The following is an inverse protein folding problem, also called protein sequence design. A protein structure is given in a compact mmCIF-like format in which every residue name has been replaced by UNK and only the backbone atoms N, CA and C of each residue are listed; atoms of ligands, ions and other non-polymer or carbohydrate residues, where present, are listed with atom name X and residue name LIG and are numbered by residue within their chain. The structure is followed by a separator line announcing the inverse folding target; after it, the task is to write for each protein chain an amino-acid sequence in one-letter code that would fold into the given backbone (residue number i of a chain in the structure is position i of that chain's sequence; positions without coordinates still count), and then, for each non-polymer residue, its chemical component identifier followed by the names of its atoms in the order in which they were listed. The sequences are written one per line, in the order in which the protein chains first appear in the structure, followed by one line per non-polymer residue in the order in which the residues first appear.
data_IF_877590447437
#
_entry.id   IF_877590447437
#
_cell.length_a   1.000
_cell.length_b   1.000
_cell.length_c   1.000
_cell.angle_alpha   90.00
_cell.angle_beta   90.00
_cell.angle_gamma   90.00
#
_symmetry.space_group_name_H-M   'P 1'
#
loop_
_entity.id
_entity.type
_entity.pdbx_description
1 polymer ?
#
# COMPACT_ATOMS: atom_id res chain seq x y z
N UNK A 1 -28.53 -18.47 -1.43
CA UNK A 1 -28.79 -18.22 -2.38
C UNK A 1 -28.04 -16.70 -2.93
N UNK A 2 -26.75 -16.86 -4.06
CA UNK A 2 -25.98 -15.36 -4.51
C UNK A 2 -27.01 -14.17 -4.42
N UNK A 3 -27.01 -13.19 -3.86
CA UNK A 3 -26.94 -12.19 -3.99
C UNK A 3 -27.38 -11.46 -5.39
N UNK A 4 -28.09 -11.11 -6.32
CA UNK A 4 -27.69 -10.67 -7.96
C UNK A 4 -27.74 -9.04 -7.69
N UNK A 5 -26.79 -8.46 -8.01
CA UNK A 5 -26.43 -7.10 -8.04
C UNK A 5 -26.71 -6.66 -9.31
N UNK A 6 -27.79 -5.63 -9.38
CA UNK A 6 -28.39 -5.11 -10.99
C UNK A 6 -27.91 -4.19 -11.03
N UNK A 7 -27.17 -3.31 -9.85
CA UNK A 7 -26.40 -2.23 -10.49
C UNK A 7 -25.61 -2.02 -11.51
N UNK A 8 -25.40 -1.06 -12.40
CA UNK A 8 -24.53 -0.67 -13.65
C UNK A 8 -23.07 -0.38 -12.91
N UNK A 9 -22.04 -1.67 -13.22
CA UNK A 9 -20.55 -1.58 -13.17
C UNK A 9 -20.08 -1.14 -14.08
N UNK A 10 -19.36 0.35 -13.65
CA UNK A 10 -18.37 0.98 -15.05
C UNK A 10 -16.91 0.40 -15.14
N UNK A 11 -16.33 0.03 -16.38
CA UNK A 11 -15.15 -0.35 -16.04
C UNK A 11 -14.52 1.25 -16.67
N UNK A 12 -12.98 1.60 -16.53
CA UNK A 12 -12.38 2.87 -17.06
C UNK A 12 -12.51 3.50 -18.42
N UNK A 13 -12.48 2.38 -19.47
CA UNK A 13 -12.92 2.76 -20.48
C UNK A 13 -14.67 3.33 -20.85
N UNK A 14 -15.32 2.97 -20.01
CA UNK A 14 -17.11 3.43 -19.85
C UNK A 14 -16.94 5.18 -19.50
N UNK A 15 -16.10 5.69 -19.53
CA UNK A 15 -16.10 7.11 -18.71
C UNK A 15 -15.04 8.01 -19.20
N UNK A 16 -15.05 9.15 -19.17
CA UNK A 16 -14.45 10.33 -19.75
C UNK A 16 -14.43 11.47 -18.39
N UNK A 17 -13.21 12.21 -18.45
CA UNK A 17 -13.29 13.45 -17.53
C UNK A 17 -13.92 14.47 -18.44
N UNK A 18 -14.86 15.05 -17.55
CA UNK A 18 -15.04 16.27 -18.49
C UNK A 18 -14.41 17.63 -18.00
N UNK A 19 -13.62 18.26 -19.10
CA UNK A 19 -13.16 19.40 -18.91
C UNK A 19 -13.73 20.34 -18.21
N UNK A 20 -13.20 21.37 -17.28
CA UNK A 20 -13.52 22.15 -16.71
C UNK A 20 -12.84 23.53 -16.85
N UNK A 21 -12.86 24.90 -16.71
CA UNK A 21 -12.18 25.78 -16.24
C UNK A 21 -11.00 26.10 -15.41
N UNK A 22 -10.24 26.34 -15.65
CA UNK A 22 -8.93 25.95 -14.51
C UNK A 22 -8.03 27.57 -14.83
N UNK A 23 -7.85 27.80 -13.45
CA UNK A 23 -6.69 29.27 -13.75
C UNK A 23 -5.17 28.78 -13.73
N UNK A 24 -5.19 27.56 -13.34
CA UNK A 24 -3.13 26.57 -14.78
C UNK A 24 -2.75 27.27 -15.74
N UNK A 25 -1.95 28.03 -15.59
CA UNK A 25 -1.14 28.13 -17.14
C UNK A 25 -0.81 27.07 -18.06
N UNK A 26 0.22 25.57 -16.62
CA UNK A 26 0.53 25.14 -17.79
C UNK A 26 0.36 23.83 -16.32
N UNK A 27 0.82 22.50 -17.33
CA UNK A 27 1.09 21.03 -16.69
C UNK A 27 1.95 21.09 -15.61
N UNK A 28 3.16 22.27 -15.29
CA UNK A 28 4.22 22.22 -14.44
C UNK A 28 3.73 22.77 -13.09
N UNK A 29 2.87 23.53 -13.23
CA UNK A 29 2.10 24.09 -11.73
C UNK A 29 1.37 22.82 -10.86
N UNK A 30 0.99 21.65 -11.81
CA UNK A 30 0.06 20.86 -10.93
C UNK A 30 0.79 19.69 -9.99
N UNK A 31 0.71 19.88 -8.90
CA UNK A 31 1.48 19.22 -7.45
C UNK A 31 0.54 17.86 -7.69
N UNK A 32 1.56 16.51 -7.44
CA UNK A 32 0.60 15.59 -7.86
C UNK A 32 0.62 14.59 -6.05
N UNK A 33 1.45 15.32 -5.54
CA UNK A 33 1.75 14.84 -4.44
C UNK A 33 0.31 15.22 -3.17
N UNK A 34 0.49 14.05 -1.92
CA UNK A 34 -0.76 14.25 -1.13
C UNK A 34 -0.07 13.55 0.01
N UNK A 35 -0.84 14.16 1.22
CA UNK A 35 -0.41 14.09 2.24
C UNK A 35 -1.75 12.89 3.34
N UNK A 36 -1.40 12.17 3.49
CA UNK A 36 -2.34 11.09 4.44
C UNK A 36 -1.80 11.25 5.74
N UNK A 37 -3.19 11.31 6.54
CA UNK A 37 -2.84 10.67 8.05
C UNK A 37 -3.35 8.95 8.14
N UNK A 38 -2.60 8.27 8.52
CA UNK A 38 -3.57 7.07 8.81
C UNK A 38 -3.93 7.06 9.81
N UNK A 39 -5.51 6.40 9.80
CA UNK A 39 -6.71 6.03 10.78
C UNK A 39 -6.09 5.60 12.03
N UNK A 40 -5.50 4.53 12.00
CA UNK A 40 -5.18 2.93 12.33
C UNK A 40 -3.72 3.67 13.04
N UNK A 41 -2.79 3.69 12.30
CA UNK A 41 -1.32 3.37 12.41
C UNK A 41 -1.01 4.85 13.05
N UNK A 42 -1.79 6.17 12.90
CA UNK A 42 -1.47 7.13 13.02
C UNK A 42 0.17 8.38 12.17
N UNK A 43 0.05 7.00 11.59
CA UNK A 43 1.59 7.22 9.98
C UNK A 43 1.24 8.84 9.61
N UNK A 44 1.67 9.29 9.04
CA UNK A 44 1.65 10.37 8.06
C UNK A 44 2.60 10.15 6.96
N UNK A 45 2.23 9.93 5.72
CA UNK A 45 2.64 9.73 4.05
C UNK A 45 2.72 10.99 3.53
N UNK A 46 3.64 11.29 3.00
CA UNK A 46 3.49 12.26 1.98
C UNK A 46 4.42 11.69 0.58
N UNK A 47 3.81 11.98 -0.60
CA UNK A 47 3.90 11.39 -1.88
C UNK A 47 3.20 11.61 -2.92
N UNK A 48 3.70 10.57 -4.08
CA UNK A 48 2.80 10.51 -4.97
C UNK A 48 1.98 9.32 -4.96
N UNK A 49 0.55 9.33 -5.11
CA UNK A 49 -0.21 8.12 -4.74
C UNK A 49 -0.83 6.97 -6.10
N UNK A 50 1.08 6.62 -6.33
CA UNK A 50 1.09 5.73 -7.26
C UNK A 50 2.24 4.59 -6.70
N UNK A 51 1.31 3.52 -6.71
CA UNK A 51 1.98 1.87 -6.24
C UNK A 51 2.42 0.83 -7.48
N UNK A 52 3.75 0.65 -7.25
CA UNK A 52 4.06 -0.28 -7.80
C UNK A 52 3.96 -2.25 -7.43
N UNK A 53 2.78 -2.23 -8.34
CA UNK A 53 2.59 -3.54 -7.45
C UNK A 53 3.05 -4.93 -6.72
N UNK A 54 3.39 -5.69 -5.87
CA UNK A 54 3.78 -6.87 -5.37
C UNK A 54 3.68 -7.67 -6.17
N UNK A 55 4.12 -7.92 -7.68
CA UNK A 55 4.16 -9.14 -8.12
C UNK A 55 6.08 -9.42 -8.60
N UNK A 56 5.84 -10.75 -8.43
CA UNK A 56 7.66 -11.02 -8.55
C UNK A 56 8.42 -10.24 -9.68
N UNK A 57 7.35 -9.95 -11.01
CA UNK A 57 8.28 -9.60 -11.75
C UNK A 57 7.78 -7.86 -12.03
N UNK A 58 7.33 -7.18 -10.83
CA UNK A 58 7.23 -5.59 -10.90
C UNK A 58 7.71 -4.82 -9.28
N UNK A 59 7.56 -5.61 -8.21
CA UNK A 59 7.79 -5.60 -6.95
C UNK A 59 9.03 -5.53 -6.62
N UNK A 60 9.76 -5.52 -7.51
CA UNK A 60 11.48 -5.46 -7.13
C UNK A 60 12.35 -4.86 -6.31
N UNK A 61 13.34 -5.10 -6.33
CA UNK A 61 14.40 -3.99 -5.23
C UNK A 61 14.99 -3.03 -6.20
N UNK A 62 15.09 -3.45 -7.76
CA UNK A 62 15.19 -2.32 -8.79
C UNK A 62 13.92 -0.99 -8.84
N UNK A 63 12.64 -2.14 -9.07
CA UNK A 63 12.37 -1.00 -9.27
C UNK A 63 11.73 -0.06 -7.84
N UNK A 64 11.52 -0.16 -6.73
CA UNK A 64 11.75 0.55 -5.57
C UNK A 64 13.07 1.79 -5.55
N UNK A 65 14.45 0.88 -6.06
CA UNK A 65 14.95 2.45 -6.59
C UNK A 65 14.79 3.11 -7.18
N UNK A 66 14.23 2.29 -8.86
CA UNK A 66 14.13 3.87 -9.51
C UNK A 66 12.88 4.74 -9.03
N UNK A 67 11.52 3.89 -8.64
CA UNK A 67 10.27 4.95 -8.00
C UNK A 67 10.75 6.11 -7.40
N UNK A 68 11.71 5.05 -6.54
CA UNK A 68 11.62 5.93 -5.03
C UNK A 68 12.43 7.91 -5.39
N UNK A 69 13.18 7.62 -6.40
CA UNK A 69 13.54 9.01 -6.78
C UNK A 69 12.35 9.83 -7.66
N UNK A 70 11.09 9.65 -7.39
CA UNK A 70 10.23 9.89 -8.15
C UNK A 70 9.04 10.06 -6.96
N UNK A 71 9.59 10.14 -5.97
CA UNK A 71 8.28 9.98 -4.65
C UNK A 71 6.78 9.05 -5.33
N UNK A 72 7.78 7.78 -6.03
CA UNK A 72 6.56 6.57 -5.70
C UNK A 72 6.80 5.57 -5.27
N UNK A 73 5.65 4.81 -4.64
CA UNK A 73 5.89 3.58 -3.73
C UNK A 73 5.79 2.22 -4.33
N UNK A 74 6.45 1.37 -3.93
CA UNK A 74 6.83 -0.18 -4.39
C UNK A 74 6.20 -1.23 -3.34
N UNK A 75 5.06 -1.53 -3.83
CA UNK A 75 4.60 -2.96 -2.71
C UNK A 75 6.17 -4.11 -3.14
N UNK A 76 6.71 -4.15 -1.75
CA UNK A 76 7.57 -5.73 -2.16
C UNK A 76 6.62 -6.87 -2.48
N UNK A 77 7.55 -7.68 -3.41
CA UNK A 77 7.19 -9.41 -3.51
C UNK A 77 7.84 -9.94 -2.19
N UNK A 78 6.92 -11.02 -1.97
CA UNK A 78 6.95 -11.69 -0.46
C UNK A 78 8.05 -12.77 -1.29
N UNK A 79 8.49 -12.89 -1.95
CA UNK A 79 9.67 -14.07 -2.49
C UNK A 79 10.98 -13.73 -1.98
N UNK A 80 11.57 -12.53 -2.12
CA UNK A 80 13.01 -11.98 -1.09
C UNK A 80 13.16 -12.99 0.51
N UNK A 81 14.32 -13.14 0.42
CA UNK A 81 14.53 -14.01 1.52
C UNK A 81 15.17 -12.63 2.56
N UNK A 82 15.30 -13.02 3.75
CA UNK A 82 15.94 -12.37 5.00
C UNK A 82 17.16 -11.33 4.40
N UNK A 83 17.87 -12.26 4.11
CA UNK A 83 19.43 -12.05 3.86
C UNK A 83 19.70 -10.95 2.38
N UNK A 84 18.76 -11.21 1.67
CA UNK A 84 18.41 -10.10 0.47
C UNK A 84 17.78 -8.78 0.84
N UNK A 85 16.93 -8.46 1.64
CA UNK A 85 16.40 -7.45 2.68
C UNK A 85 17.15 -6.61 3.46
N UNK A 86 18.26 -7.74 4.02
CA UNK A 86 18.91 -6.81 4.81
C UNK A 86 19.88 -6.32 3.93
N UNK A 87 20.55 -7.02 3.09
CA UNK A 87 21.56 -6.27 1.80
C UNK A 87 21.06 -5.21 0.99
N UNK A 88 19.38 -5.62 0.90
CA UNK A 88 19.14 -4.00 0.30
C UNK A 88 19.16 -3.18 1.16
N UNK A 89 18.54 -2.90 2.59
CA UNK A 89 18.62 -2.04 3.35
C UNK A 89 20.20 -1.49 4.05
N UNK A 90 21.25 -2.49 3.80
CA UNK A 90 22.40 -1.69 4.16
C UNK A 90 23.03 -0.99 2.77
N UNK A 91 22.43 -1.54 1.65
CA UNK A 91 23.69 -1.17 0.81
C UNK A 91 22.48 0.18 -0.18
N UNK A 92 21.15 0.20 0.61
CA UNK A 92 20.35 1.38 0.19
C UNK A 92 19.72 2.01 1.47
N UNK A 93 20.38 2.17 2.46
CA UNK A 93 19.61 3.21 3.76
C UNK A 93 19.02 4.59 3.46
N UNK A 94 19.26 4.93 2.14
CA UNK A 94 18.09 5.93 1.76
C UNK A 94 16.39 5.84 1.64
N UNK A 95 16.60 4.23 1.24
CA UNK A 95 15.35 3.78 0.35
C UNK A 95 14.58 3.10 1.69
N UNK A 96 15.45 2.95 2.66
CA UNK A 96 14.69 1.87 4.14
C UNK A 96 14.38 2.74 5.03
N UNK A 97 15.52 4.07 5.27
CA UNK A 97 15.46 4.99 6.24
C UNK A 97 14.22 6.06 5.91
N UNK A 98 13.39 6.36 6.92
CA UNK A 98 12.50 7.82 7.03
C UNK A 98 13.07 8.62 6.44
N UNK A 99 13.89 9.01 5.47
CA UNK A 99 14.34 10.13 4.87
C UNK A 99 13.57 10.60 4.13
N UNK A 100 13.20 12.28 4.15
CA UNK A 100 12.48 12.42 2.94
C UNK A 100 13.24 13.12 1.77
N UNK A 101 12.81 12.60 0.17
CA UNK A 101 11.13 12.50 0.63
C UNK A 101 10.74 11.26 -0.28
N UNK A 102 10.70 10.46 1.47
CA UNK A 102 9.35 9.38 1.66
C UNK A 102 9.17 8.16 0.41
N UNK A 103 9.88 7.04 0.56
CA UNK A 103 9.62 6.08 -0.23
C UNK A 103 9.74 4.64 0.61
N UNK A 104 8.87 4.30 1.67
CA UNK A 104 8.82 3.57 2.11
C UNK A 104 8.20 1.92 1.78
N UNK A 105 8.84 0.94 1.71
CA UNK A 105 8.72 -0.12 0.55
C UNK A 105 7.94 -0.86 1.70
N UNK A 106 6.62 -1.43 1.35
CA UNK A 106 6.16 -2.48 2.43
C UNK A 106 6.58 -3.49 2.07
N UNK A 107 6.82 -4.59 3.22
CA UNK A 107 7.03 -5.95 3.13
C UNK A 107 5.69 -6.68 3.40
N UNK A 108 5.57 -7.20 1.54
CA UNK A 108 4.29 -8.11 1.72
C UNK A 108 4.46 -9.17 2.61
N UNK A 109 2.56 -9.88 2.57
CA UNK A 109 2.62 -11.41 3.45
C UNK A 109 1.12 -11.52 2.70
N UNK A 110 0.98 -13.38 2.38
CA UNK A 110 -0.36 -13.93 2.45
C UNK A 110 -0.50 -14.13 3.83
N UNK A 111 -1.92 -14.56 3.99
CA UNK A 111 -2.56 -15.16 4.97
C UNK A 111 -1.87 -16.89 5.98
N UNK A 112 -0.80 -17.42 5.07
CA UNK A 112 -0.74 -18.08 5.80
C UNK A 112 0.45 -18.17 6.94
N UNK A 113 0.49 -18.97 7.80
CA UNK A 113 1.70 -18.96 9.38
C UNK A 113 3.35 -18.92 8.37
N UNK A 114 3.59 -19.35 7.86
CA UNK A 114 4.70 -19.20 7.03
C UNK A 114 4.94 -17.90 6.58
N UNK A 115 3.97 -17.13 5.64
CA UNK A 115 4.22 -15.91 5.42
C UNK A 115 4.82 -15.13 6.70
N UNK A 116 3.47 -15.04 7.71
CA UNK A 116 3.34 -14.26 8.86
C UNK A 116 4.63 -14.65 9.44
N UNK A 117 5.59 -15.47 9.48
CA UNK A 117 6.55 -15.69 10.24
C UNK A 117 8.29 -14.36 9.47
N UNK A 118 7.58 -14.94 8.04
CA UNK A 118 8.71 -14.02 7.64
C UNK A 118 8.51 -12.60 7.31
N UNK A 119 7.37 -12.51 7.58
CA UNK A 119 6.59 -10.89 7.69
C UNK A 119 7.56 -10.45 8.96
N UNK A 120 7.19 -11.51 10.05
CA UNK A 120 7.94 -10.63 11.64
C UNK A 120 8.88 -10.93 11.60
N UNK A 121 10.01 -11.57 10.64
CA UNK A 121 11.92 -11.71 10.64
C UNK A 121 12.22 -10.68 9.91
N UNK A 122 11.82 -10.00 8.81
CA UNK A 122 11.83 -8.93 7.99
C UNK A 122 11.71 -7.95 8.86
N UNK A 123 10.20 -7.50 9.22
CA UNK A 123 10.21 -5.87 10.27
C UNK A 123 10.91 -6.17 11.61
N UNK A 124 11.54 -7.21 12.20
CA UNK A 124 12.28 -7.22 13.12
C UNK A 124 14.08 -7.25 12.92
N UNK A 125 14.12 -7.85 11.83
CA UNK A 125 15.24 -6.92 11.28
C UNK A 125 15.44 -6.14 10.94
N UNK A 126 14.16 -4.87 10.07
CA UNK A 126 14.86 -4.06 9.55
C UNK A 126 13.30 -2.94 10.17
N UNK A 127 13.34 -2.25 11.05
CA UNK A 127 12.15 -1.72 12.26
C UNK A 127 12.02 -0.58 10.96
N UNK A 128 12.96 -0.09 10.10
CA UNK A 128 12.62 1.26 9.58
C UNK A 128 11.69 1.24 8.64
N UNK A 129 10.84 -0.25 8.37
CA UNK A 129 9.99 -0.79 7.21
C UNK A 129 8.70 -0.06 8.43
N UNK A 130 7.86 0.79 8.16
CA UNK A 130 6.82 1.08 8.30
C UNK A 130 5.01 0.49 7.92
N UNK A 131 5.30 0.32 6.38
CA UNK A 131 4.42 -0.75 5.88
C UNK A 131 4.25 -1.89 5.80
N UNK A 132 3.15 -2.49 6.07
CA UNK A 132 3.02 -4.21 5.41
C UNK A 132 1.79 -4.09 4.53
N UNK A 133 1.86 -5.11 3.48
CA UNK A 133 1.11 -5.09 2.07
C UNK A 133 0.58 -6.44 2.63
N UNK A 134 -0.79 -6.53 2.83
CA UNK A 134 -1.54 -7.93 3.15
C UNK A 134 -2.41 -8.49 1.76
N UNK A 135 -2.15 -9.03 0.87
CA UNK A 135 -2.38 -9.82 0.26
C UNK A 135 -2.74 -10.98 -0.25
N UNK A 136 -3.95 -11.40 -0.68
CA UNK A 136 -4.40 -12.39 -0.79
C UNK A 136 -5.55 -12.79 -2.00
N UNK A 137 -6.26 -14.07 -2.41
CA UNK A 137 -7.14 -13.64 -3.85
C UNK A 137 -8.28 -13.46 -3.40
N UNK A 138 -8.69 -13.41 -2.06
CA UNK A 138 -9.93 -13.40 -1.62
C UNK A 138 -10.29 -12.79 0.27
N UNK A 139 -10.02 -11.42 -0.24
CA UNK A 139 -10.07 -10.79 1.37
C UNK A 139 -11.58 -10.74 1.96
N UNK A 140 -12.79 -11.44 1.09
CA UNK A 140 -13.92 -11.83 2.01
C UNK A 140 -13.48 -13.07 2.92
N UNK A 141 -13.01 -13.68 3.15
CA UNK A 141 -12.99 -14.51 3.96
C UNK A 141 -12.57 -14.11 5.32
N UNK A 142 -13.27 -14.71 5.93
CA UNK A 142 -13.37 -14.46 7.87
C UNK A 142 -11.93 -15.02 8.12
N UNK A 143 -11.03 -15.78 7.51
CA UNK A 143 -9.74 -16.35 8.23
C UNK A 143 -8.92 -15.14 7.81
N UNK A 144 -8.91 -14.35 6.87
CA UNK A 144 -8.53 -13.00 6.48
C UNK A 144 -8.42 -11.96 7.23
N UNK A 145 -9.80 -11.42 7.92
CA UNK A 145 -10.31 -10.86 8.77
C UNK A 145 -9.62 -11.11 10.38
N UNK A 146 -9.65 -12.25 10.62
CA UNK A 146 -8.82 -12.57 11.73
C UNK A 146 -7.38 -11.98 11.78
N UNK A 147 -6.41 -12.76 10.72
CA UNK A 147 -5.17 -12.63 9.75
C UNK A 147 -4.91 -11.07 10.03
N UNK A 148 -6.03 -10.19 9.40
CA UNK A 148 -5.34 -8.62 9.89
C UNK A 148 -5.73 -8.12 11.25
N UNK A 149 -6.58 -8.77 11.89
CA UNK A 149 -6.21 -8.34 13.66
C UNK A 149 -5.44 -8.44 13.83
N UNK A 150 -4.69 -9.80 13.95
CA UNK A 150 -3.55 -10.81 14.40
C UNK A 150 -2.38 -9.59 13.69
N UNK A 151 -2.35 -9.43 12.89
CA UNK A 151 -0.99 -8.19 12.38
C UNK A 151 -0.91 -6.90 12.95
N UNK A 152 -2.29 -6.16 12.92
CA UNK A 152 -2.71 -5.16 13.89
C UNK A 152 -2.18 -5.54 15.09
N UNK A 153 -2.23 -6.44 15.68
CA UNK A 153 -2.33 -6.47 17.47
C UNK A 153 -0.90 -6.66 17.58
N UNK A 154 0.02 -7.20 16.53
CA UNK A 154 1.62 -7.50 16.53
C UNK A 154 2.20 -6.12 16.43
N UNK A 155 2.14 -5.33 15.27
CA UNK A 155 2.52 -4.26 14.52
C UNK A 155 1.26 -2.95 14.96
N UNK A 156 0.96 -3.00 16.03
CA UNK A 156 0.02 -1.67 16.04
C UNK A 156 0.96 -0.21 15.65
N UNK A 157 1.69 0.03 15.28
CA UNK A 157 2.31 1.20 14.64
C UNK A 157 2.84 1.21 12.84
N UNK A 158 2.31 0.25 12.90
CA UNK A 158 2.63 -0.13 11.28
C UNK A 158 1.46 0.33 10.36
N UNK A 159 1.30 0.73 9.01
CA UNK A 159 0.14 1.18 8.11
C UNK A 159 0.29 -0.47 7.62
N UNK A 160 -0.68 -0.93 7.22
CA UNK A 160 -1.88 -2.01 6.94
C UNK A 160 -2.10 -2.00 6.00
N UNK A 161 -1.88 -1.78 4.35
CA UNK A 161 -2.49 -2.13 3.28
C UNK A 161 -3.00 -3.65 2.65
N UNK A 162 -4.39 -3.54 2.06
CA UNK A 162 -4.67 -4.56 1.48
C UNK A 162 -4.98 -3.58 -0.15
N UNK A 163 -4.47 -5.23 -1.24
CA UNK A 163 -4.61 -4.55 -2.58
C UNK A 163 -5.87 -5.11 -2.76
N UNK A 164 -7.37 -5.60 -2.24
CA UNK A 164 -8.50 -6.21 -2.52
C UNK A 164 -9.27 -4.98 -1.90
N UNK A 165 -10.41 -4.36 -2.61
CA UNK A 165 -11.01 -3.85 -1.86
C UNK A 165 -12.33 -4.57 -1.14
N UNK A 166 -12.48 -4.41 0.16
CA UNK A 166 -13.88 -4.80 0.76
C UNK A 166 -14.37 -4.05 1.47
N UNK A 167 -15.30 -3.30 1.35
CA UNK A 167 -16.05 -2.18 2.15
C UNK A 167 -16.55 -2.90 3.46
N UNK A 168 -16.05 -4.25 3.98
CA UNK A 168 -16.57 -4.35 5.29
C UNK A 168 -14.96 -4.48 6.75
N UNK A 169 -14.22 -4.67 5.49
CA UNK A 169 -12.59 -4.03 6.21
C UNK A 169 -12.16 -2.99 6.48
N UNK A 170 -13.07 -1.89 6.15
CA UNK A 170 -12.70 -0.66 6.37
C UNK A 170 -12.28 -0.31 7.51
N UNK A 171 -13.15 -0.70 8.91
CA UNK A 171 -12.77 -0.69 10.42
C UNK A 171 -10.64 -0.62 10.33
N UNK A 172 -10.25 -2.03 10.24
CA UNK A 172 -9.31 -2.16 10.37
C UNK A 172 -8.25 -1.91 9.38
N UNK A 173 -8.56 -1.71 7.84
CA UNK A 173 -7.21 -1.41 7.14
C UNK A 173 -7.22 -0.18 6.57
N UNK A 174 -6.26 0.37 5.96
CA UNK A 174 -5.87 1.64 4.88
C UNK A 174 -6.33 0.83 3.75
N UNK A 175 -7.33 0.63 3.28
CA UNK A 175 -7.77 0.20 1.56
C UNK A 175 -6.81 1.78 0.82
N UNK A 176 -5.38 1.23 0.68
CA UNK A 176 -4.56 2.61 -0.38
C UNK A 176 -4.78 1.82 -1.92
N UNK A 177 -6.36 1.43 -2.33
CA UNK A 177 -6.48 1.13 -3.42
C UNK A 177 -5.87 2.02 -4.50
N UNK A 178 -5.69 1.72 -5.09
CA UNK A 178 -5.26 1.88 -6.54
C UNK A 178 -6.17 2.68 -7.07
N UNK A 179 -6.34 3.90 -7.44
CA UNK A 179 -7.48 4.85 -7.70
C UNK A 179 -9.61 4.16 -7.58
N UNK A 180 -9.41 4.23 -6.07
CA UNK A 180 -11.16 4.36 -6.52
C UNK A 180 -11.69 5.51 -6.34
N UNK A 181 -12.23 5.81 -7.22
CA UNK A 181 -13.09 7.41 -6.84
C UNK A 181 -14.31 6.56 -6.17
N UNK A 182 -14.53 7.07 -4.69
CA UNK A 182 -15.34 6.72 -3.85
C UNK A 182 -15.19 5.79 -2.36
N UNK A 183 -13.81 5.52 -2.18
CA UNK A 183 -13.86 5.73 -0.62
C UNK A 183 -13.89 6.74 0.10
N UNK A 184 -14.77 6.81 1.36
CA UNK A 184 -15.10 7.96 2.22
C UNK A 184 -12.88 7.86 2.87
N UNK A 185 -12.53 8.61 2.20
CA UNK A 185 -11.14 8.91 2.92
C UNK A 185 -11.43 10.37 3.22
N UNK A 186 -12.12 10.27 4.26
CA UNK A 186 -12.58 11.56 4.94
C UNK A 186 -10.91 12.32 5.83
N UNK A 187 -10.40 13.18 5.51
CA UNK A 187 -9.41 13.73 6.25
C UNK A 187 -10.34 13.77 7.95
N UNK A 188 -10.03 13.15 8.95
CA UNK A 188 -10.30 13.23 10.13
C UNK A 188 -9.86 14.64 10.23
N UNK A 189 -10.74 15.53 10.21
CA UNK A 189 -11.07 16.62 11.16
C UNK A 189 -10.75 16.71 12.85
#
# INVERSE_FOLDING_TARGET
MPRVDADLKLDFKDVLFRPKRSSLKSRSEVDLARTFTFRNSKQTYHGIPIIAANMDTTGTFEMARVLSKHTLFTAMQKHYSLDEWKTFAVNHPEYTLSCPPWCEHPASSGSGKADLERLCEILEAIPDIKYICLDVANGYSEYFVEFVKTVRDKFPKHTIMEIVCHSSLEPLIVTIALFIPGSNMSPLS
#
